data_IF_052798160436
#
_entry.id   IF_052798160436
#
_cell.length_a   1.000
_cell.length_b   1.000
_cell.length_c   1.000
_cell.angle_alpha   90.00
_cell.angle_beta   90.00
_cell.angle_gamma   90.00
#
_symmetry.space_group_name_H-M   'P 1'
#
loop_
_entity.id
_entity.type
_entity.pdbx_description
1 polymer ?
#
# COMPACT_ATOMS: atom_id res chain seq x y z
N UNK A 1 13.52 -15.99 -9.43
CA UNK A 1 14.27 -15.32 -9.02
C UNK A 1 13.51 -14.19 -8.24
N UNK A 2 13.65 -13.88 -6.40
CA UNK A 2 13.43 -12.70 -6.14
C UNK A 2 13.40 -11.19 -6.22
N UNK A 3 12.26 -10.72 -6.56
CA UNK A 3 11.82 -9.22 -6.83
C UNK A 3 13.15 -8.48 -6.00
N UNK A 4 13.70 -8.06 -6.86
CA UNK A 4 14.52 -7.13 -5.99
C UNK A 4 13.97 -5.83 -4.64
N UNK A 5 14.17 -6.45 -3.36
CA UNK A 5 13.66 -5.99 -2.39
C UNK A 5 14.05 -4.24 -2.34
N UNK A 6 13.01 -3.69 -2.76
CA UNK A 6 13.27 -1.77 -2.90
C UNK A 6 12.61 -1.41 -1.16
N UNK A 7 13.94 -1.10 -0.58
CA UNK A 7 13.64 -0.65 0.79
C UNK A 7 12.94 1.03 0.73
N UNK A 8 11.87 1.01 0.94
CA UNK A 8 11.16 2.35 0.74
C UNK A 8 11.32 2.96 2.16
N UNK A 9 11.84 3.97 2.57
CA UNK A 9 12.02 4.86 3.54
C UNK A 9 10.62 5.45 3.78
N UNK A 10 9.63 5.67 4.12
CA UNK A 10 8.08 6.97 4.52
C UNK A 10 8.99 8.11 4.88
N UNK A 11 9.15 9.11 3.80
CA UNK A 11 9.51 10.30 4.49
C UNK A 11 8.79 10.91 5.22
N UNK A 12 9.38 11.43 6.11
CA UNK A 12 8.86 12.07 7.74
C UNK A 12 9.08 13.96 7.11
N UNK A 13 8.23 14.41 8.07
CA UNK A 13 8.32 15.90 8.21
C UNK A 13 9.71 16.33 9.36
N UNK A 14 9.39 17.79 9.43
CA UNK A 14 10.16 18.05 10.61
C UNK A 14 10.16 17.90 12.05
N UNK A 15 9.00 17.41 12.43
CA UNK A 15 8.54 17.14 13.73
C UNK A 15 8.65 15.31 13.64
N UNK A 16 9.02 14.58 12.84
CA UNK A 16 9.09 12.84 12.70
C UNK A 16 7.82 12.70 12.27
N UNK A 17 6.57 13.32 11.59
CA UNK A 17 5.28 12.88 11.91
C UNK A 17 5.53 12.35 9.70
N UNK A 18 4.63 11.66 9.43
CA UNK A 18 4.49 10.98 7.77
C UNK A 18 4.32 12.10 6.82
N UNK A 19 5.41 12.19 5.72
CA UNK A 19 4.20 13.18 4.86
C UNK A 19 3.54 12.97 4.16
N UNK A 20 2.40 13.76 3.81
CA UNK A 20 1.13 13.79 2.91
C UNK A 20 1.85 13.95 1.27
N UNK A 21 1.83 12.75 0.74
CA UNK A 21 2.00 12.13 -0.41
C UNK A 21 3.67 12.86 -0.74
N UNK A 22 4.20 11.83 -0.84
CA UNK A 22 5.77 11.70 -1.41
C UNK A 22 6.33 11.38 -2.76
N UNK A 23 6.67 12.08 -3.73
CA UNK A 23 7.55 11.32 -4.97
C UNK A 23 8.83 10.98 -4.17
N UNK A 24 8.76 9.15 -4.32
CA UNK A 24 9.86 8.65 -3.51
C UNK A 24 11.32 8.41 -4.70
N UNK A 25 11.19 9.34 -5.74
CA UNK A 25 11.63 9.12 -7.30
C UNK A 25 12.97 8.38 -7.17
N UNK A 26 13.17 6.71 -7.27
CA UNK A 26 14.26 6.21 -8.21
C UNK A 26 13.75 6.51 -9.80
N UNK A 27 14.08 7.45 -10.32
CA UNK A 27 14.18 7.43 -11.57
C UNK A 27 14.54 6.63 -12.27
N UNK A 28 13.19 5.63 -12.58
CA UNK A 28 13.82 4.45 -13.57
C UNK A 28 13.73 4.78 -14.87
N UNK A 29 14.88 4.46 -15.89
CA UNK A 29 14.93 4.93 -17.29
C UNK A 29 14.06 5.42 -18.34
N UNK A 30 13.05 4.93 -18.11
CA UNK A 30 11.66 4.89 -18.78
C UNK A 30 10.53 6.02 -18.90
N UNK A 31 10.77 6.87 -17.13
CA UNK A 31 9.51 7.89 -16.77
C UNK A 31 8.58 7.54 -16.34
N UNK A 32 8.66 5.98 -16.14
CA UNK A 32 7.58 5.86 -14.66
C UNK A 32 8.16 7.00 -12.99
N UNK A 33 7.11 7.33 -12.57
CA UNK A 33 7.03 7.50 -11.06
C UNK A 33 6.97 6.98 -10.25
N UNK A 34 7.29 6.77 -9.02
CA UNK A 34 7.06 6.19 -8.00
C UNK A 34 7.07 6.86 -6.33
N UNK A 35 5.66 6.67 -5.89
CA UNK A 35 4.82 7.80 -5.04
C UNK A 35 5.00 7.14 -3.89
N UNK A 36 4.84 7.74 -2.32
CA UNK A 36 4.38 7.05 -1.58
C UNK A 36 3.11 8.07 -0.49
N UNK A 37 2.23 7.49 -0.26
CA UNK A 37 1.21 8.64 -0.43
C UNK A 37 0.66 8.00 1.36
N UNK A 38 0.68 8.64 2.37
CA UNK A 38 0.45 8.41 3.53
C UNK A 38 -1.62 9.10 3.67
N UNK A 39 -2.49 8.36 3.83
CA UNK A 39 -4.00 9.26 4.10
C UNK A 39 -5.12 8.64 4.76
N UNK A 40 -5.53 9.31 5.28
CA UNK A 40 -7.40 8.71 6.04
C UNK A 40 -8.13 7.49 5.77
N UNK A 41 -8.51 6.81 6.06
CA UNK A 41 -9.86 5.78 5.26
C UNK A 41 -11.63 7.06 5.74
N UNK A 42 -12.24 7.08 5.03
CA UNK A 42 -11.93 6.40 3.80
C UNK A 42 -11.35 7.24 2.52
N UNK A 43 -10.67 6.52 1.46
CA UNK A 43 -9.69 6.61 0.74
C UNK A 43 -10.72 7.28 -0.73
N UNK A 44 -11.72 6.82 -0.76
CA UNK A 44 -12.19 6.94 -2.11
C UNK A 44 -11.93 6.50 -3.25
N UNK A 45 -11.38 5.79 -3.00
CA UNK A 45 -10.57 4.18 -4.17
C UNK A 45 -11.24 3.20 -4.81
N UNK A 46 -11.31 3.24 -6.16
CA UNK A 46 -11.69 1.97 -7.00
C UNK A 46 -10.65 1.56 -7.71
N UNK A 47 -10.26 -0.16 -7.19
CA UNK A 47 -9.14 -1.10 -8.21
C UNK A 47 -9.94 -1.88 -8.69
N UNK A 48 -9.59 -2.38 -9.55
CA UNK A 48 -9.23 -2.74 -10.71
C UNK A 48 -7.95 -3.93 -10.82
N UNK A 49 -8.64 -5.15 -11.46
CA UNK A 49 -7.26 -5.97 -11.80
C UNK A 49 -7.02 -6.03 -13.34
N UNK A 50 -5.49 -5.48 -13.85
CA UNK A 50 -4.68 -5.40 -15.04
C UNK A 50 -4.25 -6.15 -15.66
N UNK A 51 -4.07 -6.75 -16.69
CA UNK A 51 -2.56 -6.92 -17.07
C UNK A 51 -1.35 -6.75 -16.66
N UNK A 52 -0.62 -7.67 -16.33
CA UNK A 52 0.62 -6.98 -16.49
C UNK A 52 1.47 -6.34 -17.49
N UNK A 53 2.08 -5.31 -17.32
CA UNK A 53 3.08 -4.68 -18.82
C UNK A 53 3.90 -5.81 -19.27
N UNK A 54 4.00 -5.67 -20.46
CA UNK A 54 5.28 -6.77 -21.25
C UNK A 54 6.35 -6.53 -20.49
N UNK A 55 7.04 -5.29 -20.06
CA UNK A 55 8.06 -4.96 -19.92
C UNK A 55 8.75 -5.30 -17.93
N UNK A 56 6.99 -5.30 -17.41
CA UNK A 56 7.66 -5.77 -15.77
C UNK A 56 8.02 -7.06 -15.22
N UNK A 57 8.59 -7.08 -14.43
CA UNK A 57 9.60 -8.50 -13.47
C UNK A 57 7.92 -9.54 -14.03
N UNK A 58 8.53 -10.96 -14.43
CA UNK A 58 7.64 -11.75 -13.89
C UNK A 58 7.29 -11.62 -12.55
N UNK A 59 5.77 -12.05 -12.52
CA UNK A 59 5.74 -12.71 -11.14
C UNK A 59 4.09 -13.11 -11.86
N UNK A 60 4.06 -14.26 -11.01
CA UNK A 60 2.41 -14.81 -10.85
C UNK A 60 1.54 -14.04 -10.67
N UNK A 61 0.81 -13.48 -11.57
CA UNK A 61 -0.43 -12.33 -11.88
C UNK A 61 -0.75 -11.19 -12.05
N UNK A 62 -2.31 -10.75 -12.44
CA UNK A 62 -2.16 -9.71 -12.50
C UNK A 62 -1.75 -8.33 -11.73
N UNK A 63 -1.44 -6.70 -12.16
CA UNK A 63 -1.33 -5.69 -11.19
C UNK A 63 -2.74 -5.31 -10.86
N UNK A 64 -2.76 -4.56 -9.99
CA UNK A 64 -3.79 -3.63 -9.53
C UNK A 64 -3.42 -2.32 -9.90
N UNK A 65 -4.74 -1.44 -10.57
CA UNK A 65 -5.00 -0.43 -11.15
C UNK A 65 -6.10 0.36 -10.47
N UNK A 66 -5.63 1.72 -9.98
CA UNK A 66 -6.49 2.28 -9.96
C UNK A 66 -7.34 2.93 -10.67
N UNK A 67 -8.92 2.33 -10.87
CA UNK A 67 -9.77 2.27 -11.81
C UNK A 67 -10.21 4.25 -11.88
N UNK A 68 -10.92 3.94 -10.79
CA UNK A 68 -11.83 5.32 -10.49
C UNK A 68 -11.15 5.92 -9.13
N UNK A 69 -11.55 7.67 -8.77
CA UNK A 69 -11.09 8.22 -7.60
C UNK A 69 -12.11 9.26 -7.88
N UNK A 70 -13.11 8.84 -6.41
CA UNK A 70 -13.75 10.04 -6.05
C UNK A 70 -13.34 11.18 -5.77
N UNK A 71 -14.30 12.21 -6.49
CA UNK A 71 -14.11 13.63 -6.64
C UNK A 71 -14.19 13.98 -4.88
N UNK A 72 -13.80 14.90 -4.25
CA UNK A 72 -13.48 15.39 -2.92
C UNK A 72 -13.15 14.31 -2.08
N UNK A 73 -12.46 13.20 -2.59
CA UNK A 73 -11.76 12.13 -1.56
C UNK A 73 -10.26 12.68 -0.94
N UNK A 74 -9.98 11.38 -0.47
CA UNK A 74 -8.31 11.90 0.20
C UNK A 74 -7.78 11.28 -0.66
N UNK A 75 -7.94 10.28 -1.59
CA UNK A 75 -7.43 10.26 -2.61
C UNK A 75 -7.04 11.50 -3.96
N UNK A 76 -8.20 11.37 -4.30
CA UNK A 76 -8.20 13.13 -4.93
C UNK A 76 -6.94 14.12 -4.67
N UNK A 77 -7.50 14.41 -3.02
CA UNK A 77 -6.43 15.42 -2.61
C UNK A 77 -4.86 15.13 -2.36
N UNK A 78 -4.81 14.07 -2.02
CA UNK A 78 -3.13 13.86 -2.37
C UNK A 78 -2.91 13.42 -3.60
N UNK A 79 -3.70 13.47 -4.57
CA UNK A 79 -3.24 13.26 -6.14
C UNK A 79 -2.96 11.91 -6.52
N UNK A 80 -3.48 11.08 -6.40
CA UNK A 80 -3.86 9.94 -6.64
C UNK A 80 -4.56 9.63 -8.09
N UNK A 81 -4.40 8.90 -9.06
CA UNK A 81 -5.18 9.60 -10.28
C UNK A 81 -5.83 7.95 -11.19
N UNK A 82 -6.65 7.64 -11.78
CA UNK A 82 -6.60 6.62 -12.61
C UNK A 82 -6.01 6.38 -13.53
N UNK A 83 -5.32 4.87 -13.41
CA UNK A 83 -4.21 4.31 -14.22
C UNK A 83 -2.73 4.23 -13.33
N UNK A 84 -3.00 4.87 -12.08
CA UNK A 84 -1.93 4.36 -10.91
C UNK A 84 -1.72 2.98 -10.36
N UNK A 85 -0.63 2.29 -10.43
CA UNK A 85 -0.39 0.73 -10.01
C UNK A 85 -0.12 1.02 -8.60
N UNK A 86 -1.54 0.59 -7.75
CA UNK A 86 -1.02 0.11 -6.69
C UNK A 86 0.07 -1.47 -6.39
N UNK A 87 1.23 -1.05 -5.74
CA UNK A 87 2.81 -1.80 -5.58
C UNK A 87 2.36 -2.37 -4.34
N UNK A 88 2.15 -1.62 -3.52
CA UNK A 88 2.11 -1.85 -1.73
C UNK A 88 1.21 -1.28 -1.38
N UNK A 89 0.79 -1.56 0.37
CA UNK A 89 -0.07 -0.99 1.07
C UNK A 89 0.53 -1.42 2.28
N UNK A 90 0.54 -0.59 3.56
CA UNK A 90 0.33 -1.10 4.85
C UNK A 90 -1.54 -1.50 5.14
N UNK A 91 -1.86 -2.34 6.37
CA UNK A 91 -2.79 -2.88 6.62
C UNK A 91 -2.67 -3.15 8.18
N UNK A 92 -3.73 -3.17 8.42
CA UNK A 92 -3.86 -3.94 9.87
C UNK A 92 -3.71 -5.26 10.47
N UNK A 93 -3.14 -5.79 9.99
CA UNK A 93 -2.52 -7.43 10.35
C UNK A 93 -2.89 -8.22 11.95
N UNK A 94 -3.08 -9.12 12.10
CA UNK A 94 -2.90 -10.13 12.86
C UNK A 94 -1.38 -10.06 13.23
N UNK A 95 -0.85 -9.97 14.79
CA UNK A 95 0.89 -9.78 15.13
C UNK A 95 1.13 -11.12 14.81
N UNK A 96 2.39 -11.57 15.15
CA UNK A 96 2.68 -12.86 15.74
C UNK A 96 2.31 -13.81 16.99
N UNK A 97 1.59 -14.52 16.26
CA UNK A 97 1.48 -15.70 17.54
C UNK A 97 2.41 -15.95 18.73
N UNK A 98 2.08 -15.95 19.87
CA UNK A 98 2.57 -15.79 21.08
C UNK A 98 3.23 -16.89 20.87
N UNK A 99 4.34 -17.16 21.99
CA UNK A 99 5.15 -18.66 22.34
C UNK A 99 3.82 -19.03 23.33
N UNK A 100 4.19 -20.27 23.29
CA UNK A 100 3.43 -21.24 24.41
C UNK A 100 3.33 -21.04 25.99
N UNK A 101 4.29 -20.73 26.42
CA UNK A 101 4.67 -19.77 28.10
C UNK A 101 4.00 -18.42 27.94
N UNK A 102 4.30 -17.70 26.94
CA UNK A 102 3.79 -16.53 26.70
C UNK A 102 2.14 -16.60 26.57
N UNK A 103 1.42 -18.05 26.27
CA UNK A 103 0.16 -17.82 26.24
C UNK A 103 -0.04 -18.17 27.39
N UNK A 104 0.75 -18.91 28.55
CA UNK A 104 0.36 -19.40 29.91
C UNK A 104 0.11 -18.57 30.58
N UNK A 105 0.96 -17.50 30.53
CA UNK A 105 1.07 -16.21 31.15
C UNK A 105 0.49 -15.48 30.80
N UNK A 106 -1.06 -15.29 29.70
CA UNK A 106 -1.92 -14.72 29.47
C UNK A 106 -1.73 -13.70 28.13
N UNK A 107 -0.55 -13.86 27.29
CA UNK A 107 -0.22 -13.24 26.34
C UNK A 107 -1.06 -13.20 25.16
N UNK A 108 -1.09 -12.43 24.46
CA UNK A 108 -2.52 -12.56 23.04
C UNK A 108 -1.70 -11.41 22.21
N UNK A 109 -2.08 -12.55 21.12
CA UNK A 109 -1.61 -11.60 19.70
C UNK A 109 -2.57 -10.07 19.74
N UNK A 110 -1.55 -9.03 19.23
CA UNK A 110 -2.13 -7.86 18.88
C UNK A 110 -2.24 -7.69 18.22
N UNK A 111 -3.14 -6.92 17.16
CA UNK A 111 -2.99 -6.59 15.60
C UNK A 111 -1.64 -5.47 15.67
N UNK A 112 -1.16 -5.73 14.36
CA UNK A 112 0.20 -5.11 14.17
C UNK A 112 -0.35 -4.49 12.37
N UNK A 113 0.87 -2.90 12.42
CA UNK A 113 0.31 -2.72 11.05
C UNK A 113 1.32 -3.44 10.59
N UNK A 114 1.44 -4.17 9.06
CA UNK A 114 2.00 -5.09 8.04
C UNK A 114 1.97 -3.99 6.83
N UNK A 115 3.03 -4.13 5.86
CA UNK A 115 3.13 -3.90 4.47
C UNK A 115 3.11 -5.33 4.03
N UNK A 116 2.15 -4.92 2.67
CA UNK A 116 1.47 -5.97 1.55
C UNK A 116 2.10 -5.76 0.38
N UNK A 117 2.92 -6.37 -0.29
CA UNK A 117 2.99 -6.38 -1.65
C UNK A 117 1.58 -6.96 -2.47
N UNK A 118 1.49 -5.74 -3.20
CA UNK A 118 0.24 -5.96 -4.51
C UNK A 118 0.17 -6.65 -5.23
N UNK A 119 1.74 -6.70 -5.88
CA UNK A 119 1.82 -7.24 -7.46
C UNK A 119 1.42 -8.77 -6.97
N UNK A 120 0.46 -9.16 -7.96
CA UNK A 120 -0.10 -10.57 -8.02
C UNK A 120 -1.31 -10.85 -7.23
N UNK A 121 -1.47 -10.04 -6.18
CA UNK A 121 -2.63 -10.51 -5.50
C UNK A 121 -3.82 -10.37 -6.26
N UNK A 122 -5.08 -10.99 -5.24
CA UNK A 122 -6.79 -10.80 -5.96
C UNK A 122 -6.74 -9.20 -5.55
N UNK A 123 -7.72 -8.77 -6.43
CA UNK A 123 -8.42 -7.25 -6.12
C UNK A 123 -9.06 -7.22 -4.72
N UNK A 124 -9.61 -8.24 -4.49
CA UNK A 124 -10.72 -9.04 -3.45
C UNK A 124 -10.00 -8.80 -1.96
N UNK A 125 -8.96 -9.26 -2.13
CA UNK A 125 -8.10 -9.18 -0.77
C UNK A 125 -7.28 -8.34 -0.66
N UNK A 126 -6.70 -7.38 -1.84
CA UNK A 126 -6.56 -6.31 -1.64
C UNK A 126 -7.57 -5.31 -1.07
N UNK A 127 -8.68 -5.20 -1.52
CA UNK A 127 -9.76 -4.49 -1.06
C UNK A 127 -10.02 -4.78 0.13
N UNK A 128 -10.07 -5.90 0.69
CA UNK A 128 -10.30 -6.57 2.06
C UNK A 128 -8.98 -5.55 2.94
N UNK A 129 -7.80 -6.07 2.58
CA UNK A 129 -6.50 -5.54 3.42
C UNK A 129 -6.81 -3.83 3.69
N UNK A 130 -7.15 -2.83 2.76
CA UNK A 130 -7.59 -1.58 3.16
C UNK A 130 -8.83 -1.41 3.73
N UNK A 131 -9.60 -2.13 3.41
CA UNK A 131 -10.90 -1.98 4.86
C UNK A 131 -10.42 -2.31 6.42
N UNK A 132 -9.35 -3.35 6.43
CA UNK A 132 -9.21 -3.13 7.76
C UNK A 132 -8.34 -2.15 8.35
N UNK A 133 -7.82 -1.38 7.85
CA UNK A 133 -7.09 -0.47 7.94
C UNK A 133 -8.24 0.86 9.07
N UNK A 134 -9.50 0.34 8.03
CA UNK A 134 -10.58 1.35 9.26
C UNK A 134 -10.64 1.24 10.32
N UNK A 135 -10.33 0.28 11.07
CA UNK A 135 -10.31 -0.32 12.83
C UNK A 135 -9.04 -0.07 13.58
N UNK A 136 -7.77 0.69 12.42
CA UNK A 136 -6.32 1.70 13.31
C UNK A 136 -7.45 2.75 13.84
N UNK A 137 -6.72 2.61 15.09
CA UNK A 137 -7.00 3.94 15.72
C UNK A 137 -6.63 4.78 15.20
N UNK A 138 -5.58 5.30 14.39
CA UNK A 138 -5.54 6.49 13.38
C UNK A 138 -6.28 6.40 12.29
N UNK A 139 -7.18 5.66 11.99
CA UNK A 139 -7.49 5.52 10.53
C UNK A 139 -6.66 5.69 9.04
N UNK A 140 -4.79 5.57 9.47
CA UNK A 140 -4.29 6.11 8.34
C UNK A 140 -3.78 4.97 7.69
N UNK A 141 -3.53 4.86 6.38
CA UNK A 141 -3.40 3.95 5.38
C UNK A 141 -1.89 3.88 4.64
N UNK A 142 -1.11 3.36 4.22
CA UNK A 142 0.32 4.03 3.51
C UNK A 142 0.12 3.19 2.05
N UNK A 143 0.28 3.84 1.14
CA UNK A 143 -0.13 2.94 -0.04
C UNK A 143 1.27 3.42 -1.20
N UNK A 144 1.87 2.72 -1.75
CA UNK A 144 3.08 2.83 -2.51
C UNK A 144 2.35 2.78 -4.21
N UNK A 145 2.26 3.35 -4.63
CA UNK A 145 1.58 3.68 -6.21
C UNK A 145 2.97 4.15 -7.58
N UNK A 146 2.73 3.63 -8.81
CA UNK A 146 3.09 3.85 -10.00
C UNK A 146 2.76 3.92 -10.57
N UNK A 147 3.34 5.93 -11.50
CA UNK A 147 2.71 6.54 -12.24
C UNK A 147 2.79 5.98 -13.30
N UNK A 148 2.53 5.47 -14.73
CA UNK A 148 3.14 4.83 -16.05
C UNK A 148 3.58 6.42 -16.75
N UNK A 149 4.16 6.77 -17.27
CA UNK A 149 4.36 7.99 -17.85
C UNK A 149 3.34 8.38 -19.11
#
# INVERSE_FOLDING_TARGET
AGAAHVRVSLPLDMNGGFMWGCDVTPLFGGGERLMAFTAFLPLGLQLAAAPRPRDAPAAEGEVLVVEDVARGSEAELVGILPGDVLRALSYMGQGPEPSWLDKALGAQAMPMKTVMKCDGRAVDEVTTALLSNRDSPDGMITLMLERPP
#
